data_IF_500062007791
#
_entry.id   IF_500062007791
#
_cell.length_a   1.000
_cell.length_b   1.000
_cell.length_c   1.000
_cell.angle_alpha   90.00
_cell.angle_beta   90.00
_cell.angle_gamma   90.00
#
_symmetry.space_group_name_H-M   'P 1'
#
loop_
_entity.id
_entity.type
_entity.pdbx_description
1 polymer ?
#
# COMPACT_ATOMS: atom_id res chain seq x y z
N UNK A 1 -20.15 -1.81 -34.69
CA UNK A 1 -19.89 -1.96 -33.18
C UNK A 1 -20.31 -3.31 -33.42
N UNK A 2 -19.82 -4.44 -33.89
CA UNK A 2 -19.78 -6.06 -33.47
C UNK A 2 -20.08 -6.45 -32.32
N UNK A 3 -20.96 -7.09 -31.86
CA UNK A 3 -20.92 -7.46 -30.58
C UNK A 3 -19.89 -7.93 -29.57
N UNK A 4 -19.06 -6.91 -28.83
CA UNK A 4 -18.28 -7.03 -27.72
C UNK A 4 -19.26 -7.72 -26.82
N UNK A 5 -18.50 -9.18 -26.16
CA UNK A 5 -19.51 -10.09 -25.30
C UNK A 5 -18.95 -9.99 -23.85
N UNK A 6 -17.75 -9.23 -23.57
CA UNK A 6 -17.61 -8.78 -22.36
C UNK A 6 -16.58 -8.11 -22.33
N UNK A 7 -15.86 -7.58 -21.47
CA UNK A 7 -14.68 -6.26 -20.81
C UNK A 7 -14.41 -6.76 -19.98
N UNK A 8 -13.38 -6.88 -19.68
CA UNK A 8 -12.58 -7.44 -18.64
C UNK A 8 -12.01 -5.99 -17.99
N UNK A 9 -11.71 -5.92 -16.84
CA UNK A 9 -11.38 -4.44 -16.26
C UNK A 9 -10.41 -4.94 -14.78
N UNK A 10 -8.74 -4.53 -14.55
CA UNK A 10 -8.07 -4.71 -13.83
C UNK A 10 -8.66 -3.59 -12.81
N UNK A 11 -8.09 -3.74 -11.19
CA UNK A 11 -9.02 -3.68 -10.27
C UNK A 11 -8.50 -2.01 -10.03
N UNK A 12 -6.72 -2.14 -9.69
CA UNK A 12 -6.39 -1.53 -9.02
C UNK A 12 -5.96 -0.01 -9.74
N UNK A 13 -6.30 1.11 -9.02
CA UNK A 13 -5.87 2.37 -10.33
C UNK A 13 -6.87 2.16 -11.53
N UNK A 14 -7.83 1.11 -11.78
CA UNK A 14 -8.31 1.17 -13.23
C UNK A 14 -9.94 1.16 -12.72
N UNK A 15 -10.43 0.19 -11.22
CA UNK A 15 -11.61 0.62 -10.94
C UNK A 15 -11.59 0.98 -9.65
N UNK A 16 -10.51 1.00 -8.85
CA UNK A 16 -10.00 1.79 -7.09
C UNK A 16 -9.03 2.36 -7.25
N UNK A 17 -9.23 3.44 -6.81
CA UNK A 17 -8.52 4.32 -6.47
C UNK A 17 -7.16 3.60 -4.94
N UNK A 18 -6.28 2.34 -5.51
CA UNK A 18 -5.71 2.07 -4.55
C UNK A 18 -4.79 2.84 -3.68
N UNK A 19 -4.00 3.20 -5.00
CA UNK A 19 -3.06 4.51 -3.94
C UNK A 19 -3.54 5.59 -2.52
N UNK A 20 -4.48 6.01 -3.07
CA UNK A 20 -5.13 6.67 -1.91
C UNK A 20 -5.70 5.88 -0.56
N UNK A 21 -6.13 4.49 -0.69
CA UNK A 21 -7.03 3.55 -0.10
C UNK A 21 -5.85 2.96 0.91
N UNK A 22 -4.71 2.36 0.05
CA UNK A 22 -2.63 2.02 0.99
C UNK A 22 -2.19 3.04 1.64
N UNK A 23 -2.60 4.70 0.94
CA UNK A 23 -1.81 5.76 1.99
C UNK A 23 -2.72 5.98 3.48
N UNK A 24 -4.12 5.91 2.86
CA UNK A 24 -5.47 5.81 4.06
C UNK A 24 -4.90 4.77 5.03
N UNK A 25 -5.09 3.64 4.60
CA UNK A 25 -4.14 2.85 5.33
C UNK A 25 -2.85 2.83 6.58
N UNK A 26 -1.91 3.11 5.58
CA UNK A 26 -0.92 3.22 6.13
C UNK A 26 -0.63 4.30 7.24
N UNK A 27 -1.21 5.55 6.85
CA UNK A 27 -1.03 6.10 7.86
C UNK A 27 -1.98 6.22 9.16
N UNK A 28 -3.45 5.38 8.83
CA UNK A 28 -4.21 4.67 9.87
C UNK A 28 -2.84 3.77 11.10
N UNK A 29 -2.76 2.91 10.05
CA UNK A 29 -1.28 1.42 10.89
C UNK A 29 -0.43 2.12 11.89
N UNK A 30 0.01 3.49 11.21
CA UNK A 30 1.46 4.23 11.68
C UNK A 30 0.73 4.96 13.06
N UNK A 31 -0.28 5.72 12.83
CA UNK A 31 -0.68 6.62 14.30
C UNK A 31 -1.25 6.12 15.13
N UNK A 32 -1.69 3.96 14.58
CA UNK A 32 -2.38 3.09 16.20
C UNK A 32 -1.12 2.46 16.81
N UNK A 33 0.26 1.96 15.70
CA UNK A 33 1.00 1.52 16.42
C UNK A 33 2.31 2.24 16.75
N UNK A 34 2.77 3.57 15.91
CA UNK A 34 3.97 4.11 16.38
C UNK A 34 3.72 5.65 16.90
N UNK A 35 2.44 5.49 17.42
CA UNK A 35 1.75 7.33 17.98
C UNK A 35 3.35 7.39 19.27
N UNK A 36 3.77 6.91 19.73
CA UNK A 36 4.72 6.86 20.79
C UNK A 36 6.35 7.61 20.21
N UNK A 37 6.65 7.47 18.81
CA UNK A 37 7.54 7.88 18.35
C UNK A 37 7.55 9.34 17.79
N UNK A 38 8.46 10.30 17.81
CA UNK A 38 8.55 11.36 17.78
C UNK A 38 8.04 11.96 16.16
N UNK A 39 8.25 11.34 15.07
CA UNK A 39 7.90 11.85 14.02
C UNK A 39 7.54 10.12 13.38
N UNK A 40 6.24 9.96 12.38
CA UNK A 40 5.77 8.90 12.02
C UNK A 40 5.88 9.00 10.50
N UNK A 41 6.51 9.70 9.70
CA UNK A 41 6.73 10.36 8.27
C UNK A 41 7.31 9.38 7.82
N UNK A 42 8.97 9.54 8.41
CA UNK A 42 10.35 8.22 8.01
C UNK A 42 9.26 6.85 7.86
N UNK A 43 8.60 6.76 8.80
CA UNK A 43 7.86 5.30 9.09
C UNK A 43 6.83 5.03 8.06
N UNK A 44 5.92 5.88 7.50
CA UNK A 44 5.14 6.09 6.68
C UNK A 44 5.90 5.64 5.26
N UNK A 45 6.78 6.70 4.98
CA UNK A 45 7.19 6.87 3.64
C UNK A 45 7.86 5.65 3.37
N UNK A 46 8.59 5.29 4.40
CA UNK A 46 9.33 3.76 4.34
C UNK A 46 8.17 2.76 3.92
N UNK A 47 6.96 2.57 4.25
CA UNK A 47 6.09 1.22 4.06
C UNK A 47 5.71 1.69 2.34
N UNK A 48 5.04 2.61 1.81
CA UNK A 48 4.32 3.10 0.56
C UNK A 48 5.86 2.65 -0.30
N UNK A 49 6.97 3.10 -0.30
CA UNK A 49 8.07 2.48 -1.02
C UNK A 49 8.59 1.28 -1.08
N UNK A 50 8.27 0.80 0.30
CA UNK A 50 8.59 -1.26 0.26
C UNK A 50 7.40 -1.55 -0.67
N UNK A 51 5.92 -1.16 -0.80
CA UNK A 51 5.36 -1.87 -1.50
C UNK A 51 4.99 -1.64 -2.88
N UNK A 52 6.05 -1.03 -3.30
CA UNK A 52 6.04 -1.05 -4.77
C UNK A 52 4.77 -0.94 -5.81
N UNK A 53 3.99 -0.17 -4.81
CA UNK A 53 2.60 -0.38 -5.65
C UNK A 53 1.97 -1.46 -5.72
N UNK A 54 1.55 -2.40 -4.84
CA UNK A 54 1.28 -3.70 -4.89
C UNK A 54 1.85 -4.89 -5.68
N UNK A 55 2.96 -4.15 -6.24
CA UNK A 55 3.40 -5.04 -7.25
C UNK A 55 4.49 -6.49 -6.28
N UNK A 56 5.14 -5.88 -5.56
CA UNK A 56 6.03 -6.93 -4.36
C UNK A 56 5.54 -7.75 -4.02
N UNK A 57 6.02 -9.11 -3.75
CA UNK A 57 5.24 -10.14 -3.19
C UNK A 57 5.39 -9.72 -1.47
N UNK A 58 4.19 -10.10 -1.40
CA UNK A 58 3.95 -9.74 0.25
C UNK A 58 4.40 -10.47 1.63
N UNK A 59 5.28 -11.47 1.29
CA UNK A 59 6.12 -12.39 2.13
C UNK A 59 7.36 -11.72 2.38
N UNK A 60 7.52 -11.13 1.50
CA UNK A 60 9.19 -10.15 0.73
C UNK A 60 8.71 -8.58 1.87
N UNK A 61 7.83 -8.05 1.73
CA UNK A 61 7.33 -7.03 2.02
C UNK A 61 7.34 -7.29 3.28
N UNK A 62 6.52 -8.44 4.03
CA UNK A 62 6.54 -7.94 5.40
C UNK A 62 7.36 -7.96 6.07
N UNK A 63 8.29 -9.43 5.57
CA UNK A 63 9.83 -9.46 6.47
C UNK A 63 10.98 -8.40 6.15
N UNK A 64 10.78 -7.56 4.55
CA UNK A 64 11.49 -6.33 5.54
C UNK A 64 10.99 -5.11 6.27
N UNK A 65 9.11 -5.02 6.46
CA UNK A 65 8.82 -4.37 7.68
C UNK A 65 9.17 -4.75 8.72
N UNK A 66 9.38 -5.97 8.98
CA UNK A 66 10.24 -6.54 10.37
C UNK A 66 11.15 -6.58 10.79
N UNK A 67 12.40 -6.25 9.96
CA UNK A 67 13.65 -6.29 9.63
C UNK A 67 13.91 -4.47 9.75
N UNK A 68 13.15 -3.59 9.51
CA UNK A 68 13.16 -2.01 8.77
C UNK A 68 12.70 -1.39 10.02
N UNK A 69 11.59 -1.43 10.43
CA UNK A 69 10.53 -0.57 11.18
C UNK A 69 11.19 -0.82 12.99
N UNK A 70 10.83 0.49 13.38
CA UNK A 70 11.74 0.48 15.03
C UNK A 70 10.47 -0.44 16.07
#
# INVERSE_FOLDING_TARGET
MEHIKAIIFDLDNTILDRTSTFNRFTDSFVQTYFNHVESTLAIFDRIIHLDQDGYKDKGELFHELLDELP
#
